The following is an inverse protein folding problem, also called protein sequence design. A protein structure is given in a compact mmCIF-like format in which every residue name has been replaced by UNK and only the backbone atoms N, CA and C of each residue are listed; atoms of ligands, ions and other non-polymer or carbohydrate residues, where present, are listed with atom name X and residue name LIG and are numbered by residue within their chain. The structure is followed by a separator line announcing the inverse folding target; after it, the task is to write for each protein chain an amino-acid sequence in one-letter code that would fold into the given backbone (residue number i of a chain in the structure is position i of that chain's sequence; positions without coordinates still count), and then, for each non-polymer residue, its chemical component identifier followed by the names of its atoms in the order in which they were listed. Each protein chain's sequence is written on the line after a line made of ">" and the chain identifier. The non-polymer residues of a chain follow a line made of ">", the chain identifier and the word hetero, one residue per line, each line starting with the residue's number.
data_IF_599707509467
#
_entry.id   IF_599707509467
#
_cell.length_a   1.000
_cell.length_b   1.000
_cell.length_c   1.000
_cell.angle_alpha   90.00
_cell.angle_beta   90.00
_cell.angle_gamma   90.00
#
_symmetry.space_group_name_H-M   'P 1'
#
loop_
_entity.id
_entity.type
_entity.pdbx_description
1 polymer ?
#
# COMPACT_ATOMS: atom_id res chain seq x y z
N UNK A 1 -6.27 15.46 -8.86
CA UNK A 1 -6.68 14.53 -7.65
C UNK A 1 -5.89 13.05 -7.47
N UNK A 2 -4.32 13.29 -7.16
CA UNK A 2 -4.16 11.60 -7.20
C UNK A 2 -4.31 10.59 -5.85
N UNK A 3 -4.56 9.53 -6.29
CA UNK A 3 -4.91 8.41 -5.34
C UNK A 3 -3.73 7.55 -4.53
N UNK A 4 -3.73 7.30 -3.66
CA UNK A 4 -2.39 6.00 -3.27
C UNK A 4 -3.27 4.51 -2.34
N UNK A 5 -3.46 3.94 -2.83
CA UNK A 5 -3.83 2.56 -2.22
C UNK A 5 -2.44 1.70 -1.42
N UNK A 6 -2.95 2.16 -0.11
CA UNK A 6 -1.38 1.73 0.83
C UNK A 6 -2.03 0.67 1.56
N UNK A 7 -1.52 -0.48 1.30
CA UNK A 7 -2.09 -1.71 1.63
C UNK A 7 -1.16 -2.61 2.41
N UNK A 8 -1.06 -3.07 3.90
CA UNK A 8 -0.14 -4.25 4.41
C UNK A 8 -0.47 -5.38 3.83
N UNK A 9 0.56 -6.42 3.49
CA UNK A 9 0.36 -7.43 2.26
C UNK A 9 -0.74 -8.63 3.24
N UNK A 10 -0.44 -9.47 2.53
CA UNK A 10 -1.43 -10.87 2.10
C UNK A 10 -0.96 -11.81 3.36
N UNK A 11 -1.63 -12.58 4.00
CA UNK A 11 -1.08 -13.99 4.64
C UNK A 11 0.19 -14.22 4.50
N UNK A 12 1.45 -14.31 5.29
CA UNK A 12 2.33 -14.76 4.53
C UNK A 12 2.61 -16.59 5.36
N UNK A 13 3.67 -17.07 4.40
CA UNK A 13 4.00 -18.50 4.65
C UNK A 13 4.69 -17.64 5.98
N UNK A 14 4.62 -18.69 7.43
CA UNK A 14 5.88 -18.14 8.20
C UNK A 14 7.05 -18.45 8.57
N UNK A 15 7.43 -19.74 7.59
CA UNK A 15 8.64 -19.90 7.10
C UNK A 15 9.84 -19.33 6.22
N UNK A 16 9.23 -18.73 5.03
CA UNK A 16 9.50 -18.22 4.25
C UNK A 16 9.02 -16.98 3.67
N UNK A 17 9.68 -16.17 2.85
CA UNK A 17 9.02 -14.85 2.43
C UNK A 17 7.85 -14.71 1.15
N UNK A 18 7.01 -15.52 1.54
CA UNK A 18 5.78 -15.55 0.49
C UNK A 18 4.82 -15.88 1.01
N UNK A 19 3.93 -15.82 0.17
CA UNK A 19 2.10 -15.66 0.74
C UNK A 19 1.88 -17.29 0.86
N UNK A 20 1.23 -17.79 1.84
CA UNK A 20 0.34 -18.70 1.87
C UNK A 20 -0.10 -18.83 0.85
N UNK A 21 -1.48 -19.97 0.86
CA UNK A 21 -2.19 -20.59 -0.20
C UNK A 21 -3.40 -19.56 0.20
N UNK A 22 -3.67 -19.27 1.20
CA UNK A 22 -5.14 -18.51 1.69
C UNK A 22 -4.71 -16.97 1.85
N UNK A 23 -3.64 -16.57 1.74
CA UNK A 23 -3.27 -15.13 1.65
C UNK A 23 -3.20 -15.11 -0.26
N UNK A 24 -2.63 -16.08 -1.04
CA UNK A 24 -2.81 -15.27 -2.50
C UNK A 24 -4.32 -15.88 -2.60
N UNK A 25 -5.35 -16.63 -1.92
CA UNK A 25 -6.85 -16.13 -2.15
C UNK A 25 -7.56 -14.75 -1.99
N UNK A 26 -6.93 -14.30 -0.36
CA UNK A 26 -7.32 -13.09 0.05
C UNK A 26 -7.00 -11.75 -0.69
N UNK A 27 -5.46 -11.68 -1.34
CA UNK A 27 -5.28 -10.50 -1.99
C UNK A 27 -6.03 -11.07 -3.46
N UNK A 28 -6.03 -11.98 -3.85
CA UNK A 28 -7.29 -11.87 -5.39
C UNK A 28 -8.45 -11.61 -5.47
N UNK A 29 -9.28 -11.86 -3.94
CA UNK A 29 -10.73 -11.66 -4.06
C UNK A 29 -10.70 -9.95 -3.29
N UNK A 30 -9.26 -8.82 -2.75
CA UNK A 30 -9.78 -7.88 -2.36
C UNK A 30 -9.43 -7.65 -3.97
N UNK A 31 -8.05 -7.81 -4.83
CA UNK A 31 -8.52 -7.83 -6.25
C UNK A 31 -9.71 -7.55 -7.54
N UNK A 32 -10.26 -8.49 -7.06
CA UNK A 32 -11.55 -8.78 -7.37
C UNK A 32 -12.54 -7.52 -7.41
N UNK A 33 -12.73 -7.30 -5.86
CA UNK A 33 -13.53 -6.42 -5.29
C UNK A 33 -13.03 -4.83 -5.49
N UNK A 34 -11.96 -4.70 -6.09
CA UNK A 34 -11.63 -3.27 -5.91
C UNK A 34 -12.44 -2.59 -7.36
N UNK A 35 -12.66 -1.71 -7.30
CA UNK A 35 -12.66 -0.78 -8.75
C UNK A 35 -12.21 -0.23 -9.32
N UNK A 36 -10.47 -0.08 -8.59
CA UNK A 36 -9.44 0.95 -8.84
C UNK A 36 -8.81 0.25 -10.50
N UNK A 37 -8.19 0.85 -11.19
CA UNK A 37 -7.00 0.80 -11.87
C UNK A 37 -6.11 1.71 -11.55
N UNK A 38 -4.89 0.79 -11.38
CA UNK A 38 -3.36 1.47 -11.45
C UNK A 38 -2.83 1.93 -12.33
N UNK A 39 -2.11 2.92 -12.29
CA UNK A 39 -1.25 3.95 -13.21
C UNK A 39 0.55 3.40 -12.53
N UNK A 40 0.25 2.90 -11.13
CA UNK A 40 1.51 2.50 -11.01
C UNK A 40 1.43 1.75 -9.56
N UNK A 41 2.38 0.62 -9.46
CA UNK A 41 2.36 -0.30 -8.48
C UNK A 41 4.17 0.22 -7.56
N UNK A 42 4.06 0.35 -6.18
CA UNK A 42 4.96 0.10 -6.12
C UNK A 42 4.67 -1.46 -4.44
N UNK A 43 6.37 -1.79 -3.96
CA UNK A 43 6.30 -2.56 -3.33
C UNK A 43 7.46 -2.97 -2.19
N UNK A 44 7.90 -2.96 -1.44
CA UNK A 44 8.73 -3.38 -0.48
C UNK A 44 9.59 -4.45 -0.62
N UNK A 45 10.63 -4.46 -0.64
CA UNK A 45 12.07 -5.25 -1.30
C UNK A 45 11.31 -6.92 -0.77
N UNK A 46 10.31 -6.96 0.34
CA UNK A 46 9.62 -8.52 0.61
C UNK A 46 8.95 -9.02 -0.46
N UNK A 47 9.16 -10.46 -1.11
CA UNK A 47 8.85 -11.00 -2.09
C UNK A 47 7.33 -11.15 -1.92
N UNK A 48 6.58 -11.32 -0.10
CA UNK A 48 5.46 -11.42 -0.07
C UNK A 48 4.39 -9.80 -0.22
N UNK A 49 5.22 -8.77 -0.41
CA UNK A 49 4.45 -7.53 -0.95
C UNK A 49 4.76 -7.61 -2.21
N UNK A 50 5.35 -7.97 -2.87
CA UNK A 50 5.40 -8.30 -4.12
C UNK A 50 4.49 -9.24 -4.85
N UNK A 51 4.36 -10.58 -4.20
CA UNK A 51 3.11 -11.40 -4.67
C UNK A 51 2.02 -11.19 -4.45
N UNK A 52 1.06 -10.16 -3.02
CA UNK A 52 0.43 -9.51 -2.74
C UNK A 52 -0.27 -8.51 -3.71
N UNK A 53 0.59 -8.06 -4.71
CA UNK A 53 0.29 -6.97 -5.70
C UNK A 53 0.30 -7.68 -6.53
N UNK A 54 0.96 -8.91 -7.37
CA UNK A 54 0.12 -9.60 -8.31
C UNK A 54 -0.89 -10.32 -8.20
N UNK A 55 -1.20 -10.68 -7.12
CA UNK A 55 -2.38 -11.37 -6.69
C UNK A 55 -3.53 -10.34 -6.94
N UNK A 56 -2.98 -9.35 -5.95
CA UNK A 56 -4.39 -7.80 -6.52
C UNK A 56 -4.67 -8.08 -7.80
N UNK A 57 -3.77 -7.80 -8.35
CA UNK A 57 -3.81 -7.33 -9.57
C UNK A 57 -4.67 -8.25 -10.69
N UNK A 58 -4.33 -9.67 -10.31
CA UNK A 58 -4.83 -11.08 -10.89
C UNK A 58 -6.42 -10.68 -10.70
N UNK A 59 -6.81 -10.50 -9.69
CA UNK A 59 -8.03 -10.01 -9.57
C UNK A 59 -9.08 -9.13 -9.97
N UNK A 60 -8.28 -7.89 -10.29
CA UNK A 60 -8.67 -6.67 -10.80
C UNK A 60 -8.58 -7.02 -12.18
N UNK A 61 -8.20 -8.03 -12.77
CA UNK A 61 -8.13 -8.41 -14.19
C UNK A 61 -7.44 -7.43 -14.92
N UNK A 62 -6.02 -6.73 -14.47
CA UNK A 62 -5.23 -5.61 -14.39
C UNK A 62 -3.77 -6.06 -14.77
N UNK A 63 -3.28 -6.06 -15.96
CA UNK A 63 -1.84 -6.06 -16.15
C UNK A 63 -1.23 -5.04 -15.47
N UNK A 64 0.56 -6.19 -15.03
CA UNK A 64 1.40 -4.59 -14.26
C UNK A 64 1.64 -3.67 -14.86
N UNK A 65 1.26 -2.49 -14.51
CA UNK A 65 1.70 -1.35 -15.24
C UNK A 65 3.06 -1.09 -14.64
N UNK A 66 3.56 0.22 -14.56
CA UNK A 66 4.85 0.46 -14.26
C UNK A 66 5.70 0.49 -12.88
N UNK A 67 6.10 -0.12 -12.20
CA UNK A 67 6.78 -0.38 -11.02
C UNK A 67 7.97 -0.11 -10.17
N UNK A 68 7.91 -0.52 -9.27
CA UNK A 68 9.33 0.26 -8.46
C UNK A 68 9.33 -1.05 -6.96
N UNK A 69 10.53 -1.12 -6.99
CA UNK A 69 10.50 -1.36 -5.46
C UNK A 69 11.30 -0.63 -4.48
N UNK A 70 10.27 -0.24 -3.61
CA UNK A 70 10.85 0.75 -2.64
C UNK A 70 11.20 0.83 -1.28
N UNK A 71 12.65 1.01 -0.70
CA UNK A 71 13.36 -0.04 0.58
C UNK A 71 12.53 0.89 1.66
N UNK A 72 11.87 1.95 1.39
CA UNK A 72 11.29 2.35 2.61
C UNK A 72 9.87 2.11 3.07
N UNK A 73 9.33 1.16 2.28
CA UNK A 73 8.00 0.51 2.14
C UNK A 73 8.71 -0.69 2.99
N UNK A 74 9.72 -0.68 3.64
CA UNK A 74 9.55 -2.28 4.55
C UNK A 74 9.72 -2.10 5.80
N UNK A 75 9.08 -0.64 6.15
CA UNK A 75 8.83 -0.41 7.58
C UNK A 75 10.07 0.61 8.46
N UNK A 76 11.28 0.62 7.79
CA UNK A 76 12.59 1.02 8.47
C UNK A 76 13.12 2.07 7.41
N UNK A 77 12.94 2.95 7.41
CA UNK A 77 14.14 4.09 6.74
C UNK A 77 14.36 4.90 7.85
N UNK A 78 15.13 6.04 6.96
CA UNK A 78 16.29 6.44 7.68
C UNK A 78 15.87 7.49 9.12
N UNK A 79 14.21 7.22 9.26
CA UNK A 79 13.74 7.73 10.42
C UNK A 79 13.18 6.74 11.55
N UNK A 80 13.73 5.81 11.10
CA UNK A 80 13.56 4.57 12.06
C UNK A 80 12.40 4.24 12.12
N UNK A 81 11.76 4.51 11.38
CA UNK A 81 10.15 4.25 10.87
C UNK A 81 9.29 5.46 11.71
N UNK A 82 9.64 6.56 11.77
CA UNK A 82 8.86 7.50 12.67
C UNK A 82 7.49 8.09 11.96
N UNK A 83 6.30 8.08 12.66
CA UNK A 83 5.35 9.01 11.92
C UNK A 83 5.43 10.02 10.52
N UNK A 84 6.60 10.95 10.96
CA UNK A 84 6.64 11.34 10.10
C UNK A 84 7.20 11.21 9.06
N UNK A 85 8.25 10.15 8.82
CA UNK A 85 9.24 9.58 7.73
C UNK A 85 8.40 8.76 7.06
N UNK A 86 7.64 8.20 7.36
CA UNK A 86 6.41 7.05 6.66
C UNK A 86 5.19 8.13 5.93
N UNK A 87 5.02 9.30 6.64
CA UNK A 87 3.96 10.30 6.01
C UNK A 87 4.89 10.85 4.80
N UNK A 88 6.03 11.81 4.89
CA UNK A 88 7.37 11.68 4.09
C UNK A 88 7.38 11.22 2.98
N UNK A 89 7.43 9.43 3.56
CA UNK A 89 7.63 8.14 2.00
C UNK A 89 6.31 8.42 1.34
N UNK A 90 4.87 8.58 1.57
CA UNK A 90 3.75 8.05 1.14
C UNK A 90 3.30 9.81 -0.06
N UNK A 91 4.09 10.69 0.51
CA UNK A 91 3.98 11.96 0.06
C UNK A 91 4.71 11.87 -1.45
N UNK A 92 6.33 11.62 -1.40
CA UNK A 92 7.42 11.13 -2.36
C UNK A 92 6.82 10.13 -3.11
N UNK A 93 5.81 9.08 -2.75
CA UNK A 93 4.96 8.05 -3.89
C UNK A 93 3.95 8.81 -4.37
N UNK A 94 3.13 9.76 -3.90
CA UNK A 94 2.17 10.53 -4.67
C UNK A 94 2.76 11.20 -5.52
N UNK A 95 3.67 11.93 -5.84
CA UNK A 95 4.79 12.62 -6.07
C UNK A 95 5.36 11.92 -7.58
N UNK A 96 5.42 10.60 -7.53
CA UNK A 96 5.88 9.72 -8.77
C UNK A 96 4.30 9.48 -9.18
N UNK A 97 3.34 9.49 -8.80
CA UNK A 97 2.32 9.63 -9.95
C UNK A 97 2.28 10.29 -10.96
N UNK A 98 1.16 10.00 -12.20
CA UNK A 98 1.13 10.87 -13.64
C UNK A 98 0.31 11.52 -12.66
N UNK A 99 -0.36 12.80 -13.72
CA UNK A 99 -1.10 13.90 -13.09
C UNK A 99 -2.42 13.03 -12.94
N UNK A 100 -3.52 13.14 -11.58
CA UNK A 100 -4.83 12.54 -11.96
C UNK A 100 -4.48 10.64 -11.65
N UNK A 101 -3.52 10.28 -11.36
CA UNK A 101 -3.01 9.07 -11.43
C UNK A 101 -3.40 8.89 -9.57
N UNK A 102 -3.78 7.04 -9.96
CA UNK A 102 -3.62 6.75 -8.86
C UNK A 102 -2.82 4.82 -8.66
N UNK A 103 -2.05 5.04 -7.54
CA UNK A 103 -1.22 3.86 -7.32
C UNK A 103 -1.39 3.10 -6.21
N UNK A 104 -0.89 1.86 -6.93
CA UNK A 104 -1.22 0.72 -4.90
C UNK A 104 0.05 0.77 -4.96
N UNK A 105 0.14 0.52 -3.01
CA UNK A 105 1.64 0.67 -2.28
C UNK A 105 0.90 -0.42 -1.59
N UNK A 106 1.98 -1.83 -1.77
CA UNK A 106 2.21 -2.86 -0.66
C UNK A 106 3.39 -3.13 0.33
N UNK A 107 3.07 -2.76 1.72
CA UNK A 107 4.05 -2.58 2.69
C UNK A 107 3.33 -3.34 4.04
N UNK A 108 3.91 -3.17 5.05
CA UNK A 108 3.67 -4.15 6.30
C UNK A 108 3.13 -2.73 7.94
N UNK A 109 2.79 -3.58 8.57
CA UNK A 109 2.19 -2.79 9.43
C UNK A 109 4.12 -3.02 10.09
N UNK A 110 4.30 -1.76 11.30
CA UNK A 110 3.01 -0.76 11.41
C UNK A 110 2.87 0.43 10.59
N UNK A 111 3.90 -0.27 9.61
CA UNK A 111 4.00 0.85 8.35
C UNK A 111 2.85 1.62 8.23
N UNK A 112 1.83 1.29 7.75
CA UNK A 112 0.40 2.24 7.42
C UNK A 112 -0.21 2.62 8.62
N UNK A 113 -0.23 2.13 9.78
CA UNK A 113 -0.88 2.86 10.59
C UNK A 113 0.00 3.94 11.23
N UNK A 114 1.71 3.74 11.29
CA UNK A 114 2.15 4.88 11.02
C UNK A 114 1.91 6.35 10.37
N UNK A 115 2.06 6.04 8.59
CA UNK A 115 1.91 6.69 7.40
C UNK A 115 0.30 7.58 8.22
N UNK A 116 -0.65 6.77 8.25
CA UNK A 116 -2.23 6.98 8.40
C UNK A 116 -2.05 7.90 9.76
N UNK A 117 -1.05 8.35 10.97
CA UNK A 117 -1.01 9.12 12.12
C UNK A 117 0.02 10.35 11.60
N UNK A 118 1.22 10.03 10.86
CA UNK A 118 1.58 10.73 10.37
C UNK A 118 1.32 12.22 9.35
N UNK A 119 0.11 11.46 8.89
CA UNK A 119 -0.43 12.43 7.25
C UNK A 119 -1.69 13.05 8.42
N UNK A 120 -2.39 12.75 9.19
CA UNK A 120 -3.92 12.81 9.75
C UNK A 120 -3.45 13.79 11.32
N UNK A 121 -2.57 13.04 11.63
CA UNK A 121 -2.38 13.37 13.33
C UNK A 121 -3.48 12.21 14.69
N UNK A 122 -4.37 11.48 13.62
CA UNK A 122 -4.93 10.29 13.60
C UNK A 122 -4.49 9.19 14.21
N UNK A 123 -4.93 8.49 15.33
CA UNK A 123 -4.66 7.22 15.72
C UNK A 123 -5.64 6.14 15.19
N UNK A 124 -5.24 5.41 14.10
CA UNK A 124 -6.00 3.93 14.16
C UNK A 124 -5.38 2.92 14.42
N UNK A 125 -7.08 1.76 14.61
CA UNK A 125 -6.79 0.53 14.88
C UNK A 125 -5.53 -0.06 14.07
N UNK A 126 -5.19 -1.22 14.62
CA UNK A 126 -4.13 -1.97 13.86
C UNK A 126 -4.83 -2.47 12.43
N UNK A 127 -4.10 -2.24 10.91
CA UNK A 127 -4.62 -3.32 9.92
C UNK A 127 -4.52 -5.08 9.70
N UNK A 128 -5.60 -5.57 9.44
CA UNK A 128 -5.29 -6.90 9.21
C UNK A 128 -4.72 -6.85 7.93
N UNK A 129 -3.80 -7.83 7.97
CA UNK A 129 -3.73 -8.56 5.97
C UNK A 129 -4.61 -7.78 5.25
N UNK A 130 -3.85 -7.80 4.33
CA UNK A 130 -4.77 -6.76 2.64
C UNK A 130 -5.51 -5.42 3.11
N UNK A 131 -5.87 -5.04 4.62
CA UNK A 131 -6.50 -3.74 4.68
C UNK A 131 -5.40 -2.75 5.07
N UNK A 132 -5.48 -1.35 4.93
CA UNK A 132 -4.77 -0.29 5.02
C UNK A 132 -5.52 0.99 4.48
N UNK A 133 -4.94 1.76 3.69
CA UNK A 133 -5.31 3.10 3.76
C UNK A 133 -5.60 3.57 2.10
N UNK A 134 -6.80 4.25 1.83
CA UNK A 134 -6.66 4.93 0.68
C UNK A 134 -5.96 6.44 1.05
N UNK A 135 -5.10 7.13 0.65
CA UNK A 135 -4.64 8.18 0.28
C UNK A 135 -5.16 9.21 -0.46
N UNK A 136 -6.01 10.26 -0.49
CA UNK A 136 -6.28 11.22 -1.69
C UNK A 136 -5.35 12.29 -1.57
N UNK A 137 -4.77 12.90 -2.66
CA UNK A 137 -4.03 14.52 -2.67
C UNK A 137 -5.11 15.16 -3.58
N UNK A 138 -5.36 16.23 -2.91
CA UNK A 138 -6.32 17.32 -4.26
C UNK A 138 -5.13 17.86 -4.71
N UNK A 139 -5.49 19.15 -5.89
CA UNK A 139 -4.64 19.79 -6.59
C UNK A 139 -4.39 20.87 -5.73
N UNK A 140 -5.10 21.41 -4.30
CA UNK A 140 -4.33 22.12 -3.29
C UNK A 140 -3.00 21.27 -2.43
N UNK A 141 -2.98 20.12 -2.36
CA UNK A 141 -2.04 19.48 -1.56
C UNK A 141 -2.78 19.37 -0.45
N UNK A 142 -3.83 19.29 -0.32
CA UNK A 142 -4.69 18.90 1.01
C UNK A 142 -4.74 17.34 1.00
N UNK A 143 -4.23 16.39 2.38
CA UNK A 143 -4.23 14.87 2.15
C UNK A 143 -5.78 14.15 2.68
N UNK A 144 -6.77 13.73 2.52
CA UNK A 144 -7.32 12.95 3.52
C UNK A 144 -6.63 11.49 2.79
N UNK A 145 -7.50 10.90 4.43
CA UNK A 145 -7.22 9.39 4.47
C UNK A 145 -8.84 8.91 4.55
N UNK A 146 -8.85 7.09 3.76
CA UNK A 146 -10.06 6.57 4.14
C UNK A 146 -9.46 4.94 4.55
N UNK A 147 -10.22 4.96 5.67
CA UNK A 147 -9.50 3.17 5.77
C UNK A 147 -10.33 2.22 5.20
N UNK A 148 -9.32 1.15 4.65
CA UNK A 148 -9.85 -0.09 3.68
C UNK A 148 -9.70 -0.82 4.73
N UNK A 149 -10.87 -1.55 5.04
CA UNK A 149 -10.88 -2.40 6.03
C UNK A 149 -11.47 -3.88 5.73
N UNK A 150 -11.66 -4.00 4.05
CA UNK A 150 -12.22 -5.31 3.21
C UNK A 150 -11.20 -5.56 2.23
#
# INVERSE_FOLDING_TARGET
>A
MEELELRRHATRDPQVDRLSPAGRVLAEDVGRASTRTYDRVYVSPAQRAAETAAWFLRGAMQQLPDHAVVPGLGGHDASGGSPEGMASGVRALLDQLPEGGTGLAISHTPLVERAAFGLTGVEVAPFRECEGILVRRDDDGAIAIEELRR
#
